data_IF_804382840002
#
_entry.id   IF_804382840002
#
_cell.length_a   1.000
_cell.length_b   1.000
_cell.length_c   1.000
_cell.angle_alpha   90.00
_cell.angle_beta   90.00
_cell.angle_gamma   90.00
#
_symmetry.space_group_name_H-M   'P 1'
#
loop_
_entity.id
_entity.type
_entity.pdbx_description
1 polymer ?
#
# COMPACT_ATOMS: atom_id res chain seq x y z
N UNK A 1 48.55 -58.00 19.20
CA UNK A 1 49.02 -57.19 19.94
C UNK A 1 50.39 -56.70 18.80
N UNK A 2 50.17 -55.39 18.69
CA UNK A 2 51.56 -54.45 17.84
C UNK A 2 52.26 -55.31 16.24
N UNK A 3 52.02 -54.25 15.33
CA UNK A 3 53.20 -53.65 14.87
C UNK A 3 53.01 -52.41 13.95
N UNK A 4 54.03 -51.65 13.95
CA UNK A 4 53.92 -50.49 13.93
C UNK A 4 53.57 -49.99 12.38
N UNK A 5 53.18 -49.00 11.80
CA UNK A 5 52.88 -47.85 10.49
C UNK A 5 53.36 -46.37 10.92
N UNK A 6 53.97 -45.91 11.22
CA UNK A 6 54.87 -44.60 10.36
C UNK A 6 54.31 -43.70 10.40
N UNK A 7 54.71 -42.86 11.11
CA UNK A 7 53.80 -41.68 10.68
C UNK A 7 54.49 -40.45 9.94
N UNK A 8 54.39 -40.02 8.87
CA UNK A 8 54.96 -38.93 8.01
C UNK A 8 55.20 -37.57 8.29
N UNK A 9 56.40 -37.43 8.96
CA UNK A 9 56.16 -36.09 10.02
C UNK A 9 56.24 -34.75 8.52
N UNK A 10 55.52 -34.32 8.48
CA UNK A 10 55.55 -33.39 7.59
C UNK A 10 57.01 -32.08 7.97
N UNK A 11 57.90 -32.16 6.91
CA UNK A 11 58.76 -31.26 7.22
C UNK A 11 58.35 -29.18 6.66
N UNK A 12 58.10 -29.09 7.48
CA UNK A 12 57.78 -27.44 7.62
C UNK A 12 58.56 -26.39 6.75
N UNK A 13 58.38 -26.41 5.76
CA UNK A 13 58.26 -25.30 4.71
C UNK A 13 57.54 -24.39 4.38
N UNK A 14 57.48 -23.33 5.02
CA UNK A 14 56.45 -21.94 4.89
C UNK A 14 56.59 -21.78 3.44
N UNK A 15 55.28 -21.53 2.89
CA UNK A 15 55.15 -20.98 1.05
C UNK A 15 55.89 -19.61 1.15
N UNK A 16 56.61 -19.11 2.22
CA UNK A 16 57.47 -17.16 2.12
C UNK A 16 58.90 -17.78 1.33
N UNK A 17 58.99 -19.49 1.88
CA UNK A 17 60.73 -19.70 1.53
C UNK A 17 61.01 -19.79 -0.05
N UNK A 18 59.96 -19.95 -0.42
CA UNK A 18 59.96 -20.76 -2.20
C UNK A 18 59.79 -19.19 -2.83
N UNK A 19 59.24 -18.42 -2.46
CA UNK A 19 58.89 -17.28 -3.16
C UNK A 19 59.95 -16.14 -2.96
N UNK A 20 61.54 -16.72 -2.88
CA UNK A 20 62.35 -15.21 -2.59
C UNK A 20 63.79 -15.98 -2.99
N UNK A 21 63.75 -17.72 -3.80
CA UNK A 21 64.38 -17.89 -5.16
C UNK A 21 64.28 -17.90 -6.18
N UNK A 22 63.68 -17.24 -6.57
CA UNK A 22 63.64 -17.10 -8.21
C UNK A 22 63.42 -15.46 -8.42
N UNK A 23 64.07 -14.86 -7.93
CA UNK A 23 64.80 -13.13 -7.90
C UNK A 23 66.04 -13.07 -8.80
N UNK A 24 66.65 -12.78 -9.81
CA UNK A 24 67.46 -12.91 -10.57
C UNK A 24 67.99 -14.23 -11.12
N UNK A 25 67.71 -14.55 -12.38
CA UNK A 25 68.11 -14.98 -13.77
C UNK A 25 68.30 -14.53 -15.44
N UNK A 26 67.26 -13.98 -15.66
CA UNK A 26 67.06 -13.49 -16.88
C UNK A 26 67.57 -11.89 -17.40
N UNK A 27 68.37 -11.48 -16.90
CA UNK A 27 68.85 -9.85 -17.31
C UNK A 27 69.89 -9.57 -17.35
N UNK A 28 70.17 -10.71 -18.95
CA UNK A 28 71.51 -10.15 -19.17
C UNK A 28 71.30 -9.82 -20.80
N UNK A 29 70.16 -10.26 -21.90
CA UNK A 29 70.53 -10.25 -23.09
C UNK A 29 68.62 -10.13 -23.64
N UNK A 30 68.02 -8.65 -23.23
CA UNK A 30 67.31 -7.88 -24.20
C UNK A 30 68.06 -6.32 -24.45
N UNK A 31 67.93 -6.51 -26.33
CA UNK A 31 68.03 -5.28 -26.73
C UNK A 31 66.96 -4.37 -27.00
N UNK A 32 67.62 -3.37 -26.81
CA UNK A 32 66.07 -2.03 -26.35
C UNK A 32 65.24 -1.25 -27.79
N UNK A 33 64.81 -2.80 -28.37
CA UNK A 33 63.92 -2.70 -29.35
C UNK A 33 62.73 -3.59 -29.38
N UNK A 34 63.17 -4.30 -28.38
CA UNK A 34 61.87 -5.29 -28.15
C UNK A 34 60.92 -4.86 -26.84
N UNK A 35 60.73 -3.56 -26.59
CA UNK A 35 60.24 -3.25 -25.21
C UNK A 35 59.11 -2.14 -26.13
N UNK A 36 58.90 -2.06 -27.11
CA UNK A 36 57.36 -1.83 -28.14
C UNK A 36 56.12 -2.50 -28.59
N UNK A 37 56.24 -4.19 -28.31
CA UNK A 37 55.53 -4.77 -28.05
C UNK A 37 55.15 -5.73 -27.55
N UNK A 38 54.82 -5.01 -26.16
CA UNK A 38 54.33 -5.60 -25.08
C UNK A 38 53.58 -4.96 -24.14
N UNK A 39 52.65 -4.21 -24.95
CA UNK A 39 51.70 -3.06 -24.43
C UNK A 39 50.47 -3.41 -25.68
N UNK A 40 50.03 -4.63 -25.97
CA UNK A 40 49.20 -5.12 -26.90
C UNK A 40 48.67 -6.80 -26.25
N UNK A 41 48.87 -6.78 -25.36
CA UNK A 41 48.49 -8.66 -25.15
C UNK A 41 47.79 -8.98 -23.71
N UNK A 42 47.23 -7.59 -23.21
CA UNK A 42 45.79 -7.78 -22.16
C UNK A 42 44.84 -7.32 -22.38
N UNK A 43 44.29 -7.04 -23.80
CA UNK A 43 43.41 -6.67 -24.03
C UNK A 43 42.27 -7.62 -24.80
N UNK A 44 42.21 -8.72 -24.39
CA UNK A 44 41.67 -10.17 -24.81
C UNK A 44 41.17 -10.90 -23.47
N UNK A 45 40.01 -10.89 -23.21
CA UNK A 45 39.15 -11.73 -22.42
C UNK A 45 37.80 -11.28 -21.78
N UNK A 46 37.39 -10.01 -22.37
CA UNK A 46 36.51 -9.63 -21.34
C UNK A 46 34.99 -9.39 -22.75
N UNK A 47 35.51 -8.92 -24.18
CA UNK A 47 34.38 -8.82 -24.99
C UNK A 47 33.72 -9.81 -25.87
N UNK A 48 34.36 -11.63 -25.39
CA UNK A 48 33.23 -12.51 -25.85
C UNK A 48 32.57 -13.04 -24.64
N UNK A 49 32.65 -12.41 -23.47
CA UNK A 49 31.63 -13.30 -22.49
C UNK A 49 29.99 -12.99 -22.91
N UNK A 50 30.03 -14.01 -22.85
CA UNK A 50 28.25 -14.25 -22.99
C UNK A 50 27.46 -13.65 -21.51
N UNK A 51 26.75 -12.99 -21.38
CA UNK A 51 26.26 -12.18 -20.17
C UNK A 51 24.36 -12.37 -20.30
N UNK A 52 24.18 -13.54 -19.49
CA UNK A 52 22.93 -13.84 -19.31
C UNK A 52 21.88 -12.10 -18.76
N UNK A 53 20.86 -11.90 -19.28
CA UNK A 53 20.00 -10.91 -18.59
C UNK A 53 19.32 -11.14 -17.21
N UNK A 54 20.13 -10.19 -16.64
CA UNK A 54 19.49 -10.49 -14.75
C UNK A 54 18.28 -9.56 -14.73
N UNK A 55 17.39 -9.96 -14.09
CA UNK A 55 16.41 -8.79 -13.28
C UNK A 55 16.02 -9.02 -11.62
N UNK A 56 15.54 -7.79 -11.24
CA UNK A 56 15.26 -7.86 -9.67
C UNK A 56 14.18 -8.64 -9.52
N UNK A 57 14.15 -8.79 -8.03
CA UNK A 57 12.83 -9.34 -7.68
C UNK A 57 11.51 -8.30 -7.91
N UNK A 58 10.44 -9.11 -7.76
CA UNK A 58 9.57 -7.94 -8.30
C UNK A 58 9.25 -7.36 -6.82
N UNK A 59 8.68 -6.19 -7.65
CA UNK A 59 8.35 -5.24 -6.08
C UNK A 59 6.82 -5.64 -5.45
N UNK A 60 6.81 -5.09 -4.43
CA UNK A 60 5.44 -5.07 -3.49
C UNK A 60 4.16 -5.12 -4.07
N UNK A 61 3.25 -5.24 -4.53
CA UNK A 61 2.17 -4.92 -4.98
C UNK A 61 1.73 -3.54 -4.26
N UNK A 62 1.33 -2.27 -5.61
CA UNK A 62 0.33 -1.13 -5.17
C UNK A 62 -0.38 -0.76 -4.57
N UNK A 63 -0.94 0.08 -3.52
CA UNK A 63 -2.15 -0.24 -3.45
C UNK A 63 -3.43 -0.22 -4.14
N UNK A 64 -4.41 -0.69 -4.05
CA UNK A 64 -6.20 -0.86 -5.49
C UNK A 64 -5.89 0.21 -5.75
N UNK A 65 -5.62 0.75 -7.08
CA UNK A 65 -6.11 2.03 -8.05
C UNK A 65 -7.43 1.29 -8.71
N UNK A 66 -8.47 1.97 -7.64
CA UNK A 66 -10.16 1.95 -7.89
C UNK A 66 -10.84 3.10 -8.98
N UNK A 67 -11.39 2.70 -9.99
CA UNK A 67 -11.84 3.63 -11.05
C UNK A 67 -12.91 4.71 -10.71
N UNK A 68 -13.46 4.20 -9.49
CA UNK A 68 -14.50 5.59 -9.32
C UNK A 68 -13.91 5.85 -7.78
N UNK A 69 -12.49 6.16 -8.03
CA UNK A 69 -12.37 7.23 -6.36
C UNK A 69 -11.95 6.38 -5.47
N UNK A 70 -12.79 6.00 -4.56
CA UNK A 70 -12.40 5.45 -3.01
C UNK A 70 -12.39 3.88 -2.87
N UNK A 71 -13.19 3.67 -3.32
CA UNK A 71 -13.93 2.37 -3.28
C UNK A 71 -14.87 1.88 -4.51
N UNK A 72 -14.64 0.20 -4.19
CA UNK A 72 -15.13 -1.11 -5.39
C UNK A 72 -14.01 -1.23 -6.11
N UNK A 73 -14.16 -1.75 -7.32
CA UNK A 73 -13.30 -2.57 -8.25
C UNK A 73 -12.15 -1.88 -8.75
N UNK A 74 -11.12 -2.07 -8.65
CA UNK A 74 -9.68 -1.41 -9.44
C UNK A 74 -8.56 -2.92 -9.74
N UNK A 75 -7.42 -2.08 -9.55
CA UNK A 75 -6.08 -2.32 -10.35
C UNK A 75 -5.27 -2.34 -9.51
N UNK A 76 -4.46 -3.14 -8.99
CA UNK A 76 -2.81 -3.33 -8.30
C UNK A 76 -1.58 -3.97 -9.19
N UNK A 77 -0.92 -3.00 -9.22
CA UNK A 77 0.49 -3.42 -9.72
C UNK A 77 1.69 -4.05 -9.24
N UNK A 78 2.58 -4.32 -10.09
CA UNK A 78 3.58 -4.79 -9.48
C UNK A 78 4.85 -4.59 -10.75
N UNK A 79 6.30 -4.37 -10.17
CA UNK A 79 7.38 -4.19 -11.16
C UNK A 79 8.44 -4.60 -10.82
N UNK A 80 9.23 -5.22 -11.55
CA UNK A 80 10.63 -5.43 -11.51
C UNK A 80 11.44 -4.60 -12.63
N UNK A 81 13.25 -4.56 -12.34
CA UNK A 81 13.71 -4.23 -14.01
C UNK A 81 14.47 -4.32 -13.86
N UNK A 82 15.46 -4.33 -14.89
CA UNK A 82 17.01 -5.21 -15.91
C UNK A 82 17.87 -4.63 -14.87
N UNK A 83 18.55 -5.94 -14.26
CA UNK A 83 20.19 -5.33 -13.33
C UNK A 83 21.02 -5.20 -14.43
N UNK A 84 20.81 -6.19 -15.21
CA UNK A 84 22.03 -6.72 -16.42
C UNK A 84 21.56 -6.83 -17.36
N UNK A 85 22.01 -6.09 -18.46
CA UNK A 85 21.56 -6.27 -20.19
C UNK A 85 22.54 -7.56 -20.83
N UNK A 86 21.22 -8.20 -21.55
CA UNK A 86 21.96 -9.24 -22.32
C UNK A 86 23.34 -9.04 -23.02
N UNK A 87 24.37 -9.34 -22.84
CA UNK A 87 25.64 -9.29 -23.82
C UNK A 87 25.99 -10.80 -24.51
N UNK A 88 26.29 -10.30 -25.86
CA UNK A 88 26.33 -11.29 -26.89
C UNK A 88 25.30 -12.58 -27.28
N UNK A 89 25.66 -13.73 -27.41
CA UNK A 89 24.55 -14.86 -26.90
C UNK A 89 24.05 -15.06 -25.93
N UNK A 90 23.92 -14.12 -24.76
CA UNK A 90 23.64 -14.53 -23.54
C UNK A 90 21.92 -14.28 -23.82
N UNK A 91 21.26 -14.78 -22.55
CA UNK A 91 19.79 -15.08 -22.71
C UNK A 91 18.93 -14.01 -22.03
N UNK A 92 17.91 -13.75 -23.54
CA UNK A 92 17.29 -12.32 -22.94
C UNK A 92 16.86 -11.83 -22.29
N UNK A 93 16.23 -10.61 -21.62
CA UNK A 93 15.37 -10.27 -20.71
C UNK A 93 13.98 -10.51 -21.36
N UNK A 94 13.53 -10.86 -20.03
CA UNK A 94 12.13 -10.81 -19.94
C UNK A 94 11.04 -9.68 -20.37
N UNK A 95 10.78 -9.51 -21.47
CA UNK A 95 9.87 -8.24 -21.99
C UNK A 95 8.61 -7.91 -21.16
N UNK A 96 8.12 -8.99 -20.14
CA UNK A 96 7.19 -8.37 -19.36
C UNK A 96 8.20 -8.05 -17.58
N UNK A 97 7.99 -7.01 -17.60
CA UNK A 97 8.75 -6.32 -16.40
C UNK A 97 7.33 -5.49 -15.02
N UNK A 98 6.44 -5.43 -15.51
CA UNK A 98 5.03 -5.23 -14.79
C UNK A 98 4.12 -6.24 -14.99
N UNK A 99 3.38 -6.29 -14.14
CA UNK A 99 2.41 -7.48 -14.18
C UNK A 99 1.29 -6.71 -13.29
N UNK A 100 -0.06 -6.95 -13.38
CA UNK A 100 -1.04 -6.58 -13.14
C UNK A 100 -2.63 -7.35 -12.34
N UNK A 101 -2.93 -7.39 -11.48
CA UNK A 101 -4.15 -8.25 -10.43
C UNK A 101 -5.56 -7.09 -10.47
N UNK A 102 -6.39 -7.76 -10.37
CA UNK A 102 -7.63 -7.16 -10.09
C UNK A 102 -7.66 -7.02 -8.43
N UNK A 103 -8.45 -6.17 -7.75
CA UNK A 103 -8.36 -5.98 -6.46
C UNK A 103 -9.94 -5.07 -6.31
N UNK A 104 -10.32 -5.30 -5.39
CA UNK A 104 -11.86 -4.73 -4.31
C UNK A 104 -11.53 -4.26 -3.38
N UNK A 105 -11.88 -2.72 -3.16
CA UNK A 105 -11.75 -2.35 -2.13
C UNK A 105 -13.45 -2.20 -1.30
N UNK A 106 -13.70 -2.66 -0.06
CA UNK A 106 -15.07 -2.39 -0.14
C UNK A 106 -15.72 -1.11 0.67
N UNK A 107 -16.73 -0.89 -0.32
CA UNK A 107 -17.34 0.52 -0.25
C UNK A 107 -18.06 0.41 1.33
N UNK A 108 -18.09 1.34 2.29
CA UNK A 108 -18.46 1.84 3.92
C UNK A 108 -19.91 2.13 3.22
N UNK A 109 -21.29 1.79 2.60
CA UNK A 109 -22.45 2.15 2.76
C UNK A 109 -22.47 2.87 4.13
N UNK A 110 -22.55 4.52 4.18
CA UNK A 110 -23.52 5.06 4.69
C UNK A 110 -24.62 4.17 5.05
N UNK A 111 -24.79 3.97 6.51
CA UNK A 111 -26.19 3.18 6.55
C UNK A 111 -27.00 4.62 6.75
N UNK A 112 -28.02 4.28 5.75
CA UNK A 112 -29.34 5.45 5.94
C UNK A 112 -29.59 5.41 7.31
N UNK A 113 -29.27 6.20 8.50
CA UNK A 113 -29.83 6.02 9.83
C UNK A 113 -31.52 6.12 9.64
N UNK A 114 -31.99 5.66 9.83
CA UNK A 114 -33.44 5.84 9.86
C UNK A 114 -33.35 6.92 11.08
N UNK A 115 -33.37 7.81 11.02
CA UNK A 115 -33.72 9.14 11.41
C UNK A 115 -35.57 8.53 11.74
N UNK A 116 -36.00 8.18 13.13
CA UNK A 116 -37.17 7.82 13.39
C UNK A 116 -37.99 9.24 13.56
N UNK A 117 -38.56 9.92 12.88
CA UNK A 117 -38.92 10.70 13.23
C UNK A 117 -40.31 10.50 13.45
N UNK A 118 -40.53 10.89 14.84
CA UNK A 118 -41.34 11.29 15.31
C UNK A 118 -42.59 12.40 14.94
N UNK A 119 -43.61 12.48 15.80
CA UNK A 119 -44.51 13.76 15.84
C UNK A 119 -43.79 14.82 15.72
N UNK A 120 -43.52 16.11 15.20
CA UNK A 120 -42.73 17.14 15.11
C UNK A 120 -44.05 18.27 15.12
N UNK A 121 -44.34 18.67 16.55
CA UNK A 121 -45.31 19.78 16.09
C UNK A 121 -45.17 21.59 16.27
N UNK A 122 -45.55 22.55 15.98
CA UNK A 122 -45.69 23.70 15.80
C UNK A 122 -45.33 24.15 17.00
N UNK A 123 -45.11 25.61 17.14
CA UNK A 123 -45.20 26.14 18.19
C UNK A 123 -46.91 27.06 18.19
N UNK A 124 -46.44 26.52 19.62
CA UNK A 124 -48.32 27.17 20.42
C UNK A 124 -49.30 28.70 19.54
N UNK A 125 -50.18 28.80 19.44
CA UNK A 125 -50.48 29.62 18.93
C UNK A 125 -50.98 30.59 20.15
N UNK A 126 -50.84 31.84 20.48
CA UNK A 126 -51.57 32.84 21.91
C UNK A 126 -52.84 32.12 21.86
N UNK A 127 -52.99 32.38 23.39
CA UNK A 127 -54.08 32.02 23.68
C UNK A 127 -55.48 32.60 23.25
N UNK A 128 -56.93 32.17 22.54
CA UNK A 128 -57.99 32.78 22.56
C UNK A 128 -58.40 34.21 23.86
N UNK A 129 -58.74 34.91 23.57
CA UNK A 129 -59.21 35.79 24.12
C UNK A 129 -60.60 35.22 25.48
N UNK A 130 -60.70 35.69 26.69
CA UNK A 130 -61.86 35.44 27.72
C UNK A 130 -63.50 36.06 26.96
N UNK A 131 -64.36 35.46 27.33
CA UNK A 131 -65.23 36.23 26.90
C UNK A 131 -65.65 37.03 28.20
N UNK A 132 -66.75 37.88 27.90
CA UNK A 132 -67.31 38.20 29.58
C UNK A 132 -67.82 37.35 30.48
N UNK A 133 -66.73 37.72 31.35
CA UNK A 133 -67.47 36.89 32.43
C UNK A 133 -66.02 35.57 32.68
N UNK A 134 -65.82 35.49 34.36
CA UNK A 134 -65.08 34.46 34.69
C UNK A 134 -65.56 32.83 34.84
N UNK A 135 -66.69 33.14 34.98
CA UNK A 135 -67.46 31.68 35.92
C UNK A 135 -67.16 30.87 34.46
N UNK A 136 -67.11 29.78 34.38
CA UNK A 136 -67.16 28.63 33.28
C UNK A 136 -66.47 29.10 31.93
N UNK A 137 -65.81 30.09 31.93
CA UNK A 137 -65.26 30.14 30.86
C UNK A 137 -63.55 29.43 30.28
N UNK A 138 -63.29 29.43 29.10
CA UNK A 138 -62.46 28.39 28.95
C UNK A 138 -61.59 29.18 27.23
N UNK A 139 -60.33 29.21 27.93
CA UNK A 139 -59.87 29.89 26.56
C UNK A 139 -59.13 28.86 25.74
N UNK A 140 -59.08 28.69 24.57
CA UNK A 140 -58.11 27.68 24.12
C UNK A 140 -56.76 28.08 23.33
N UNK A 141 -55.71 27.56 22.53
CA UNK A 141 -54.83 27.34 21.78
C UNK A 141 -54.83 26.08 20.80
N UNK A 142 -54.06 26.24 19.93
CA UNK A 142 -53.90 25.27 18.61
C UNK A 142 -52.26 25.28 18.37
N UNK A 143 -52.28 24.17 17.91
CA UNK A 143 -50.72 23.84 17.32
C UNK A 143 -50.91 22.65 16.13
N UNK A 144 -50.11 22.44 15.03
CA UNK A 144 -50.17 21.80 13.94
C UNK A 144 -49.17 20.82 14.24
N UNK A 145 -49.54 19.53 13.25
CA UNK A 145 -48.34 18.73 12.70
C UNK A 145 -47.77 18.89 11.44
N UNK A 146 -46.16 19.18 11.76
CA UNK A 146 -45.26 20.01 10.79
C UNK A 146 -44.82 18.50 10.50
N UNK A 147 -44.72 17.31 10.65
CA UNK A 147 -44.46 15.68 10.76
C UNK A 147 -45.04 14.74 10.87
N UNK A 148 -45.91 13.97 10.48
CA UNK A 148 -46.48 12.58 10.67
C UNK A 148 -45.83 11.60 10.38
N UNK A 149 -45.66 10.90 11.70
CA UNK A 149 -44.62 9.28 11.80
C UNK A 149 -45.06 8.79 10.66
N UNK A 150 -43.96 7.86 10.16
CA UNK A 150 -43.78 6.95 8.97
C UNK A 150 -44.89 5.96 9.48
N UNK A 151 -44.55 5.50 10.63
CA UNK A 151 -45.32 3.88 11.18
C UNK A 151 -47.15 4.39 11.96
N UNK A 152 -47.76 3.79 11.29
CA UNK A 152 -49.47 3.98 11.20
C UNK A 152 -49.59 3.90 12.15
N UNK A 153 -48.95 3.50 13.54
CA UNK A 153 -49.37 3.14 14.69
C UNK A 153 -49.50 4.32 15.82
N UNK A 154 -49.39 5.27 15.52
CA UNK A 154 -48.83 6.20 16.25
C UNK A 154 -49.52 7.92 15.73
N UNK A 155 -50.51 8.31 15.88
CA UNK A 155 -50.79 9.54 15.87
C UNK A 155 -50.88 10.44 17.06
N UNK A 156 -50.47 11.03 16.28
CA UNK A 156 -49.47 12.65 16.66
C UNK A 156 -51.10 13.13 17.48
N UNK A 157 -51.30 13.42 18.99
CA UNK A 157 -51.56 13.80 20.01
C UNK A 157 -51.78 15.45 20.49
N UNK A 158 -52.36 16.21 20.97
CA UNK A 158 -52.45 17.61 21.77
C UNK A 158 -52.20 18.45 20.25
N UNK A 159 -53.38 18.64 19.94
CA UNK A 159 -53.40 19.84 18.80
C UNK A 159 -54.34 20.74 19.24
N UNK A 160 -54.77 20.68 20.46
CA UNK A 160 -55.91 21.98 20.90
C UNK A 160 -55.10 21.35 22.54
N UNK A 161 -55.56 22.75 22.85
CA UNK A 161 -55.36 23.11 24.35
C UNK A 161 -56.29 23.92 25.24
N UNK A 162 -57.11 23.23 26.11
CA UNK A 162 -58.01 23.94 27.09
C UNK A 162 -57.39 24.50 28.11
N UNK A 163 -58.03 26.10 28.94
CA UNK A 163 -57.41 26.42 29.79
C UNK A 163 -58.39 26.86 30.79
N UNK A 164 -59.12 27.02 31.89
CA UNK A 164 -60.25 28.11 32.68
C UNK A 164 -59.25 29.73 32.21
N UNK A 165 -60.46 30.41 32.44
CA UNK A 165 -60.09 31.62 32.44
C UNK A 165 -59.30 32.58 33.39
N UNK A 166 -58.51 33.27 33.33
CA UNK A 166 -57.75 33.65 34.74
C UNK A 166 -58.90 34.72 35.36
N UNK A 167 -59.65 34.94 36.54
CA UNK A 167 -60.21 35.82 37.50
C UNK A 167 -59.37 36.81 38.03
N UNK A 168 -58.69 37.65 37.64
CA UNK A 168 -58.70 38.49 38.34
C UNK A 168 -58.45 40.22 39.16
#
# INVERSE_FOLDING_TARGET
MLNSTMWKKHLGVTLSSVLQYNIQNDAINANADDAKNKIGEERLFFDDINLDCEVSKWSNWSPCNVTNGVCGWGFKEKTRRILVHPKNDGFPCPKKLVKHKQCHVSCQKKKKSRVRTGCVMSEWSPWSKCNEGCENQYQHRFRHVLVYPKETVTTCQNEVEHRPCPCY
#
